data_IF_567893635962
#
_entry.id   IF_567893635962
#
_cell.length_a   1.000
_cell.length_b   1.000
_cell.length_c   1.000
_cell.angle_alpha   90.00
_cell.angle_beta   90.00
_cell.angle_gamma   90.00
#
_symmetry.space_group_name_H-M   'P 1'
#
loop_
_entity.id
_entity.type
_entity.pdbx_description
1 polymer ?
#
# COMPACT_ATOMS: atom_id res chain seq x y z
N UNK A 1 -9.45 -12.07 1.84
CA UNK A 1 -9.97 -11.45 3.10
C UNK A 1 -10.96 -11.05 3.50
N UNK A 2 -10.93 -11.11 5.01
CA UNK A 2 -12.08 -10.68 5.79
C UNK A 2 -11.62 -9.74 7.31
N UNK A 3 -10.46 -9.59 7.11
CA UNK A 3 -10.04 -8.63 8.52
C UNK A 3 -10.80 -6.88 8.19
N UNK A 4 -10.19 -6.09 9.32
CA UNK A 4 -10.75 -4.63 9.17
C UNK A 4 -10.82 -3.82 8.25
N UNK A 5 -9.63 -4.02 7.25
CA UNK A 5 -9.38 -3.21 6.17
C UNK A 5 -10.34 -3.80 4.89
N UNK A 6 -10.75 -5.12 5.03
CA UNK A 6 -12.05 -5.60 4.31
C UNK A 6 -13.17 -5.33 4.45
N UNK A 7 -13.38 -4.98 5.83
CA UNK A 7 -14.32 -4.42 6.22
C UNK A 7 -14.96 -2.94 6.20
N UNK A 8 -14.34 -1.90 5.89
CA UNK A 8 -13.53 -0.87 5.53
C UNK A 8 -14.17 -0.82 4.11
N UNK A 9 -13.46 -1.48 3.12
CA UNK A 9 -13.44 -1.25 1.74
C UNK A 9 -15.12 -1.91 1.59
N UNK A 10 -16.09 -2.55 1.88
CA UNK A 10 -17.06 -3.43 1.93
C UNK A 10 -18.05 -2.48 2.01
N UNK A 11 -17.74 -1.57 3.56
CA UNK A 11 -18.75 -0.72 3.70
C UNK A 11 -18.57 0.52 2.51
N UNK A 12 -17.15 1.27 2.45
CA UNK A 12 -17.81 2.25 1.40
C UNK A 12 -18.04 1.85 0.14
N UNK A 13 -18.02 0.69 -0.69
CA UNK A 13 -18.37 0.10 -1.34
C UNK A 13 -20.11 -0.19 -1.92
N UNK A 14 -20.42 -0.68 -0.87
CA UNK A 14 -22.10 -0.36 -0.03
C UNK A 14 -22.52 0.85 -0.01
N UNK A 15 -21.68 1.59 0.76
CA UNK A 15 -22.01 3.43 0.27
C UNK A 15 -21.89 4.09 -1.19
N UNK A 16 -21.13 3.46 -1.78
CA UNK A 16 -21.03 3.73 -3.36
C UNK A 16 -22.02 2.93 -4.30
N UNK A 17 -23.15 1.98 -3.76
CA UNK A 17 -23.96 1.36 -4.60
C UNK A 17 -23.17 0.21 -5.49
N UNK A 18 -22.25 -0.11 -5.24
CA UNK A 18 -21.23 -1.27 -5.74
C UNK A 18 -21.50 -2.47 -4.69
N UNK A 19 -22.01 -3.57 -5.26
CA UNK A 19 -22.26 -4.91 -5.08
C UNK A 19 -21.02 -5.82 -5.08
N UNK A 20 -20.98 -6.98 -3.92
CA UNK A 20 -20.05 -7.66 -3.66
C UNK A 20 -20.21 -8.85 -3.84
N UNK A 21 -20.06 -9.92 -5.04
CA UNK A 21 -20.14 -10.91 -5.51
C UNK A 21 -19.96 -12.04 -4.53
N UNK A 22 -19.13 -12.19 -4.05
CA UNK A 22 -18.24 -13.05 -2.91
C UNK A 22 -16.90 -13.16 -2.16
N UNK A 23 -16.67 -13.66 -1.44
CA UNK A 23 -15.75 -13.76 -0.23
C UNK A 23 -15.53 -15.18 -0.14
N UNK A 24 -13.22 -14.86 0.03
CA UNK A 24 -12.64 -16.02 0.51
C UNK A 24 -11.85 -15.37 1.68
N UNK A 25 -11.52 -16.58 2.80
CA UNK A 25 -10.47 -16.03 3.73
C UNK A 25 -9.63 -17.28 3.38
N UNK A 26 -8.54 -17.10 4.52
CA UNK A 26 -8.01 -18.45 5.15
C UNK A 26 -8.68 -19.21 5.86
N UNK A 27 -9.74 -18.88 6.21
CA UNK A 27 -10.80 -19.61 7.18
C UNK A 27 -12.01 -19.62 6.91
N UNK A 28 -12.60 -20.86 6.57
CA UNK A 28 -13.76 -20.47 5.90
C UNK A 28 -15.29 -19.66 6.88
N UNK A 29 -15.03 -20.10 7.72
CA UNK A 29 -15.49 -19.59 9.31
C UNK A 29 -15.75 -17.82 9.11
N UNK A 30 -14.65 -17.62 8.90
CA UNK A 30 -14.36 -15.82 8.76
C UNK A 30 -15.04 -15.43 7.23
N UNK A 31 -14.67 -16.14 6.77
CA UNK A 31 -15.29 -15.42 5.48
C UNK A 31 -17.08 -15.47 5.45
N UNK A 32 -17.48 -16.56 6.52
CA UNK A 32 -18.61 -16.79 6.31
C UNK A 32 -19.34 -15.65 7.63
N UNK A 33 -19.13 -15.77 8.42
CA UNK A 33 -19.27 -14.12 9.33
C UNK A 33 -19.49 -12.87 8.54
N UNK A 34 -18.33 -12.45 7.61
CA UNK A 34 -18.14 -11.54 6.94
C UNK A 34 -19.69 -11.81 5.39
N UNK A 35 -19.56 -12.65 5.49
CA UNK A 35 -21.11 -12.79 4.71
C UNK A 35 -22.06 -12.12 4.98
N UNK A 36 -22.34 -13.19 6.51
CA UNK A 36 -23.51 -12.71 6.87
C UNK A 36 -23.46 -10.87 7.09
N UNK A 37 -22.07 -9.89 7.77
CA UNK A 37 -22.60 -9.08 7.79
C UNK A 37 -22.67 -8.13 6.80
N UNK A 38 -22.29 -8.14 5.75
CA UNK A 38 -22.15 -7.81 4.21
C UNK A 38 -23.40 -7.86 3.54
N UNK A 39 -23.99 -9.13 4.12
CA UNK A 39 -25.22 -9.87 2.95
C UNK A 39 -24.46 -10.12 1.47
N UNK A 40 -23.59 -11.03 1.42
CA UNK A 40 -22.72 -11.47 0.38
C UNK A 40 -23.27 -12.89 -0.03
N UNK A 41 -23.65 -13.04 -1.21
CA UNK A 41 -24.26 -14.35 -1.35
C UNK A 41 -23.43 -15.57 -1.36
N UNK A 42 -22.43 -15.16 -2.44
CA UNK A 42 -21.22 -16.51 -2.44
C UNK A 42 -20.35 -16.39 -1.24
N UNK A 43 -20.11 -17.59 -0.71
CA UNK A 43 -19.03 -17.91 0.32
C UNK A 43 -18.02 -19.08 -0.45
N UNK A 44 -16.58 -18.93 -0.26
CA UNK A 44 -15.98 -19.81 -1.32
C UNK A 44 -15.14 -20.37 0.08
N UNK A 45 -15.13 -21.66 -0.45
CA UNK A 45 -14.05 -22.57 0.70
C UNK A 45 -12.76 -22.12 1.10
N UNK A 46 -11.83 -21.67 -0.47
CA UNK A 46 -10.99 -21.08 -0.91
C UNK A 46 -10.22 -20.75 -1.89
N UNK A 47 -9.48 -19.68 -2.05
CA UNK A 47 -9.26 -18.71 -2.86
C UNK A 47 -9.12 -19.49 -4.27
N UNK A 48 -9.02 -20.77 -4.68
CA UNK A 48 -8.98 -21.51 -6.15
C UNK A 48 -10.72 -21.45 -6.57
N UNK A 49 -11.39 -22.10 -5.44
CA UNK A 49 -12.60 -22.15 -6.31
C UNK A 49 -13.13 -20.60 -6.41
N UNK A 50 -12.81 -19.99 -5.61
CA UNK A 50 -13.10 -18.37 -5.80
C UNK A 50 -12.36 -18.00 -7.37
N UNK A 51 -11.41 -17.98 -7.60
CA UNK A 51 -10.40 -17.78 -8.94
C UNK A 51 -11.39 -18.81 -9.98
N UNK A 52 -11.83 -20.01 -10.00
CA UNK A 52 -12.42 -20.58 -10.87
C UNK A 52 -14.06 -20.18 -11.10
N UNK A 53 -14.63 -19.08 -10.30
CA UNK A 53 -16.03 -18.84 -10.87
C UNK A 53 -15.84 -17.61 -11.67
N UNK A 54 -16.15 -17.85 -13.20
CA UNK A 54 -16.44 -17.35 -14.22
C UNK A 54 -17.09 -15.57 -14.02
N UNK A 55 -17.82 -15.72 -13.19
CA UNK A 55 -18.52 -14.45 -12.62
C UNK A 55 -18.07 -13.83 -11.77
N UNK A 56 -16.33 -13.91 -11.83
CA UNK A 56 -15.55 -13.26 -11.18
C UNK A 56 -15.13 -12.20 -12.38
N UNK A 57 -14.80 -10.83 -12.17
CA UNK A 57 -14.02 -10.45 -12.91
C UNK A 57 -12.65 -9.62 -12.19
N UNK A 58 -12.94 -9.20 -11.04
CA UNK A 58 -11.78 -8.47 -10.35
C UNK A 58 -11.57 -8.96 -8.61
N UNK A 59 -10.83 -9.17 -8.17
CA UNK A 59 -10.32 -9.80 -6.98
C UNK A 59 -9.83 -8.82 -6.25
N UNK A 60 -10.71 -8.23 -4.71
CA UNK A 60 -9.75 -7.15 -3.60
C UNK A 60 -8.89 -8.03 -3.16
N UNK A 61 -7.70 -8.01 -2.56
CA UNK A 61 -6.69 -8.76 -2.04
C UNK A 61 -6.88 -8.20 -0.86
N UNK A 62 -7.50 -8.27 0.53
CA UNK A 62 -6.85 -7.82 1.86
C UNK A 62 -6.42 -8.70 3.34
N UNK A 63 -5.33 -9.55 2.42
CA UNK A 63 -5.17 -10.24 3.36
C UNK A 63 -3.35 -9.84 3.67
N UNK A 64 -2.72 -10.45 4.79
CA UNK A 64 -1.44 -9.57 5.61
C UNK A 64 -0.69 -9.98 3.90
N UNK A 65 0.49 -8.87 4.18
CA UNK A 65 1.23 -8.53 3.40
C UNK A 65 1.73 -10.04 2.91
N UNK A 66 2.27 -10.54 3.43
CA UNK A 66 3.20 -12.25 3.19
C UNK A 66 2.79 -12.89 2.13
N UNK A 67 1.79 -12.63 1.81
CA UNK A 67 0.14 -13.36 1.31
C UNK A 67 -0.52 -13.07 0.17
N UNK A 68 0.26 -11.63 -0.18
CA UNK A 68 -0.41 -11.09 -1.67
C UNK A 68 0.35 -11.19 -2.84
N UNK A 69 1.68 -11.49 -2.90
CA UNK A 69 2.38 -12.67 -4.19
C UNK A 69 1.83 -13.40 -4.75
N UNK A 70 1.53 -14.23 -3.57
CA UNK A 70 1.02 -15.70 -4.47
C UNK A 70 -0.43 -15.79 -4.61
N UNK A 71 -1.74 -14.99 -3.67
CA UNK A 71 -2.57 -14.51 -4.27
C UNK A 71 -3.55 -14.13 -5.52
N UNK A 72 -2.57 -12.95 -5.62
CA UNK A 72 -2.70 -12.39 -6.95
C UNK A 72 -1.70 -12.82 -7.90
N UNK A 73 -0.75 -13.43 -7.94
CA UNK A 73 -0.65 -14.25 -9.28
C UNK A 73 -1.56 -15.27 -9.54
N UNK A 74 -2.49 -16.27 -8.50
CA UNK A 74 -3.10 -17.17 -8.65
C UNK A 74 -4.51 -16.65 -9.50
N UNK A 75 -4.99 -15.61 -8.86
CA UNK A 75 -5.83 -14.87 -9.41
C UNK A 75 -5.48 -14.05 -11.11
N UNK A 76 -4.40 -13.73 -11.48
CA UNK A 76 -3.97 -13.73 -12.65
C UNK A 76 -4.19 -14.58 -13.59
N UNK A 77 -3.02 -15.52 -13.09
CA UNK A 77 -3.66 -17.14 -13.90
C UNK A 77 -5.00 -17.87 -13.94
N UNK A 78 -5.73 -17.16 -13.48
CA UNK A 78 -7.33 -17.41 -13.83
C UNK A 78 -8.11 -15.98 -14.49
N UNK A 79 -7.21 -15.47 -14.60
CA UNK A 79 -8.01 -14.19 -16.08
C UNK A 79 -8.22 -13.31 -14.91
N UNK A 80 -8.09 -13.00 -13.64
CA UNK A 80 -8.89 -11.76 -12.70
C UNK A 80 -8.27 -10.89 -12.66
N UNK A 81 -8.58 -9.56 -12.92
CA UNK A 81 -7.95 -8.62 -12.34
C UNK A 81 -7.79 -8.25 -11.07
N UNK A 82 -6.83 -7.23 -10.50
CA UNK A 82 -6.24 -7.65 -9.24
C UNK A 82 -6.61 -6.30 -8.97
N UNK A 83 -7.08 -5.93 -7.94
CA UNK A 83 -6.98 -5.06 -7.00
C UNK A 83 -6.28 -5.36 -5.49
N UNK A 84 -4.84 -4.64 -5.02
CA UNK A 84 -4.34 -5.52 -3.86
C UNK A 84 -3.94 -4.54 -2.65
N UNK A 85 -4.57 -4.39 -1.71
CA UNK A 85 -3.76 -3.84 -0.40
C UNK A 85 -2.25 -3.69 -0.26
N UNK A 86 -2.24 -2.93 0.35
CA UNK A 86 -0.26 -1.92 0.37
C UNK A 86 0.14 -3.08 1.59
N UNK A 87 1.68 -3.47 1.64
CA UNK A 87 2.11 -3.52 0.37
C UNK A 87 2.13 -4.41 -0.49
N UNK A 88 2.09 -4.32 -1.90
CA UNK A 88 1.23 -5.05 -3.04
C UNK A 88 2.36 -6.35 -2.72
N UNK A 89 3.45 -6.28 -2.87
CA UNK A 89 4.50 -7.45 -2.57
C UNK A 89 5.67 -6.99 -1.63
N UNK A 90 6.32 -7.75 -1.00
CA UNK A 90 7.57 -8.09 -0.24
C UNK A 90 8.50 -7.62 -1.22
N UNK A 91 8.96 -7.28 -2.39
CA UNK A 91 10.16 -7.10 -3.60
C UNK A 91 9.82 -7.28 -4.62
N UNK A 92 10.29 -6.13 -5.40
CA UNK A 92 10.24 -6.13 -6.59
C UNK A 92 10.47 -7.25 -7.93
N UNK A 93 10.99 -8.20 -7.35
CA UNK A 93 10.83 -9.44 -8.21
C UNK A 93 9.36 -9.93 -8.20
N UNK A 94 8.89 -10.20 -7.24
CA UNK A 94 7.36 -10.87 -7.14
C UNK A 94 6.29 -9.97 -7.93
N UNK A 95 6.62 -8.29 -7.66
CA UNK A 95 5.94 -7.68 -8.44
C UNK A 95 5.86 -7.50 -9.98
N UNK A 96 6.92 -8.09 -10.42
CA UNK A 96 7.75 -7.93 -11.83
C UNK A 96 7.15 -8.99 -12.63
N UNK A 97 6.84 -9.97 -11.83
CA UNK A 97 6.15 -11.20 -12.40
C UNK A 97 4.81 -11.13 -12.35
N UNK A 98 4.19 -10.46 -11.39
CA UNK A 98 2.63 -10.53 -11.35
C UNK A 98 2.44 -9.25 -12.63
N UNK A 99 3.35 -8.57 -12.63
CA UNK A 99 3.22 -7.40 -13.73
C UNK A 99 3.31 -7.93 -14.94
N UNK A 100 4.54 -8.61 -15.42
CA UNK A 100 4.31 -9.80 -16.66
C UNK A 100 3.16 -10.23 -16.95
N UNK A 101 2.63 -11.28 -16.13
CA UNK A 101 1.70 -11.62 -16.34
C UNK A 101 0.07 -11.02 -16.33
N UNK A 102 0.05 -10.22 -15.75
CA UNK A 102 -0.88 -9.36 -16.38
C UNK A 102 -0.55 -8.45 -17.71
N UNK A 103 0.43 -8.44 -17.69
CA UNK A 103 0.46 -7.85 -19.46
C UNK A 103 0.69 -8.56 -20.41
N UNK A 104 0.20 -10.14 -20.32
CA UNK A 104 0.24 -10.87 -21.56
C UNK A 104 -0.82 -11.55 -21.17
N UNK A 105 -1.52 -11.41 -20.41
CA UNK A 105 -3.42 -11.63 -20.38
C UNK A 105 -4.15 -10.58 -20.10
N UNK A 106 -3.64 -9.51 -20.79
CA UNK A 106 -4.47 -7.84 -20.59
C UNK A 106 -5.00 -7.69 -19.73
N UNK A 107 -4.62 -8.18 -18.36
CA UNK A 107 -5.21 -7.86 -17.18
C UNK A 107 -4.58 -6.64 -16.44
N UNK A 108 -5.49 -6.04 -15.65
CA UNK A 108 -5.30 -4.64 -14.71
C UNK A 108 -4.41 -5.25 -12.96
N UNK A 109 -3.78 -4.93 -12.82
CA UNK A 109 -3.20 -4.70 -11.28
C UNK A 109 -3.39 -3.34 -10.81
N UNK A 110 -4.11 -3.21 -9.60
CA UNK A 110 -3.81 -1.86 -8.87
C UNK A 110 -3.51 -2.16 -7.24
N UNK A 111 -3.00 -0.78 -6.53
CA UNK A 111 -2.93 -1.14 -5.63
C UNK A 111 -3.59 0.15 -4.58
N UNK A 112 -3.72 -1.01 -3.10
CA UNK A 112 -4.25 0.32 -2.69
C UNK A 112 -3.98 1.25 -1.77
N UNK A 113 -2.70 2.08 -2.42
CA UNK A 113 -2.37 3.53 -2.20
C UNK A 113 -3.28 4.85 -2.36
N UNK A 114 -3.51 4.40 -1.16
CA UNK A 114 -5.07 5.46 -1.11
C UNK A 114 -4.59 7.18 -1.66
N UNK A 115 -3.21 7.45 -1.27
CA UNK A 115 -2.78 8.30 -1.53
C UNK A 115 -2.90 9.20 -2.93
N UNK A 116 -2.81 8.15 -3.70
CA UNK A 116 -2.79 8.45 -5.58
C UNK A 116 -4.39 9.10 -5.59
N UNK A 117 -5.29 8.58 -5.04
CA UNK A 117 -6.93 8.86 -5.38
C UNK A 117 -7.28 9.68 -4.28
N UNK A 118 -6.53 10.45 -3.43
CA UNK A 118 -7.32 11.70 -2.93
C UNK A 118 -7.06 12.96 -3.60
N UNK A 119 -8.45 13.52 -3.76
CA UNK A 119 -8.48 14.80 -4.55
C UNK A 119 -7.68 15.87 -4.08
N UNK A 120 -7.36 16.20 -2.99
CA UNK A 120 -6.24 16.65 -2.54
C UNK A 120 -4.39 16.19 -3.02
N UNK A 121 -4.40 15.31 -3.13
CA UNK A 121 -3.18 15.51 -3.92
C UNK A 121 -2.77 15.24 -5.45
N UNK A 122 -4.14 15.19 -6.10
CA UNK A 122 -4.22 15.43 -7.55
C UNK A 122 -4.26 17.07 -7.60
N UNK A 123 -4.81 18.05 -6.65
CA UNK A 123 -4.80 18.76 -7.07
C UNK A 123 -3.21 19.66 -6.69
N UNK A 124 -2.80 19.26 -5.87
CA UNK A 124 -1.54 19.18 -5.21
C UNK A 124 -0.33 19.27 -6.71
N UNK A 125 -0.35 17.99 -7.31
CA UNK A 125 0.35 17.66 -8.18
C UNK A 125 0.16 18.47 -9.72
N UNK A 126 -1.28 19.27 -9.07
CA UNK A 126 -1.32 20.15 -10.99
C UNK A 126 -0.29 21.92 -10.39
N UNK A 127 -0.61 22.12 -8.85
CA UNK A 127 0.27 23.78 -8.26
C UNK A 127 2.00 22.99 -8.65
N UNK A 128 2.22 22.02 -7.93
CA UNK A 128 3.94 21.38 -8.70
C UNK A 128 3.88 21.57 -10.47
N UNK A 129 2.59 20.96 -10.70
CA UNK A 129 3.38 20.31 -12.17
C UNK A 129 2.95 22.09 -13.10
N UNK A 130 2.34 23.22 -12.64
CA UNK A 130 2.45 24.38 -13.27
C UNK A 130 3.13 25.12 -13.12
N UNK A 131 4.54 24.41 -12.42
CA UNK A 131 5.91 25.49 -12.02
C UNK A 131 5.40 26.75 -11.48
N UNK A 132 4.41 26.98 -10.88
CA UNK A 132 4.27 28.21 -10.00
C UNK A 132 5.49 28.57 -9.01
N UNK A 133 5.20 27.66 -8.61
CA UNK A 133 6.34 27.57 -7.10
C UNK A 133 7.85 27.23 -7.42
N UNK A 134 7.81 27.37 -8.65
CA UNK A 134 9.39 27.03 -9.00
C UNK A 134 9.46 25.40 -8.69
N UNK A 135 11.06 24.84 -9.16
CA UNK A 135 11.77 23.72 -9.18
C UNK A 135 11.24 23.03 -8.06
N UNK A 136 11.24 22.37 -7.76
CA UNK A 136 11.59 20.85 -6.40
C UNK A 136 12.67 20.76 -6.18
N UNK A 137 13.36 21.41 -5.00
CA UNK A 137 14.73 21.37 -4.20
C UNK A 137 14.68 20.26 -3.25
N UNK A 138 13.49 20.20 -2.62
CA UNK A 138 13.66 19.24 -1.04
C UNK A 138 12.24 18.72 -1.01
N UNK A 139 12.35 17.60 -0.61
CA UNK A 139 10.75 16.86 0.02
C UNK A 139 11.34 16.41 1.38
N UNK A 140 10.54 16.57 2.45
CA UNK A 140 10.96 15.83 3.68
C UNK A 140 9.57 14.98 3.85
N UNK A 141 9.22 13.52 4.35
CA UNK A 141 8.35 13.07 5.32
C UNK A 141 8.39 12.49 6.46
N UNK A 142 7.93 12.91 7.43
CA UNK A 142 7.99 12.38 8.73
C UNK A 142 6.60 11.46 9.22
N UNK A 143 6.70 10.02 9.26
CA UNK A 143 5.53 9.37 9.38
C UNK A 143 5.71 8.37 10.39
N UNK A 144 4.65 8.78 11.62
CA UNK A 144 4.93 7.64 12.90
C UNK A 144 3.29 7.34 12.95
N UNK A 145 4.06 5.83 13.57
CA UNK A 145 2.52 5.36 13.90
C UNK A 145 2.52 4.26 14.95
N UNK A 146 2.62 4.57 15.74
CA UNK A 146 3.46 4.36 17.41
C UNK A 146 2.48 3.08 17.74
N UNK A 147 2.88 1.90 17.83
CA UNK A 147 2.41 0.25 18.15
C UNK A 147 2.96 0.32 19.66
N UNK A 148 1.92 -0.17 20.39
CA UNK A 148 2.82 -1.45 21.55
C UNK A 148 3.56 -2.16 21.26
N UNK A 149 4.07 -2.38 22.40
CA UNK A 149 5.67 -3.50 22.35
C UNK A 149 4.18 -4.76 22.63
N UNK A 150 4.60 -5.47 21.93
CA UNK A 150 3.90 -6.96 21.71
C UNK A 150 5.14 -7.98 20.39
N UNK A 151 5.53 -8.87 21.21
CA UNK A 151 6.48 -9.57 19.43
C UNK A 151 5.47 -10.01 18.91
N UNK A 152 4.35 -10.48 19.51
CA UNK A 152 3.37 -11.45 18.50
C UNK A 152 2.42 -10.49 17.91
N UNK A 153 2.32 -9.36 17.96
CA UNK A 153 1.96 -8.41 16.95
C UNK A 153 2.10 -8.53 15.31
N UNK A 154 1.54 -8.68 14.74
CA UNK A 154 2.05 -8.62 13.13
C UNK A 154 2.79 -7.34 12.73
N UNK A 155 2.78 -6.28 13.62
CA UNK A 155 3.46 -5.34 12.94
C UNK A 155 5.44 -5.30 13.29
N UNK A 156 5.52 -6.18 14.33
CA UNK A 156 6.82 -6.74 14.71
C UNK A 156 6.67 -8.30 14.32
N UNK A 157 6.23 -8.42 13.66
CA UNK A 157 6.29 -10.50 13.39
C UNK A 157 7.21 -10.34 11.70
N UNK A 158 8.51 -11.00 11.62
CA UNK A 158 8.97 -11.18 10.29
C UNK A 158 8.00 -11.97 9.17
N UNK A 159 7.38 -13.26 9.95
CA UNK A 159 6.71 -13.78 9.29
C UNK A 159 5.81 -13.30 8.42
N UNK A 160 5.25 -12.38 9.48
CA UNK A 160 3.75 -11.95 8.69
C UNK A 160 4.63 -10.10 7.93
N UNK A 161 5.33 -10.17 7.43
CA UNK A 161 6.08 -8.83 7.10
C UNK A 161 5.91 -7.39 7.65
N UNK A 162 6.13 -7.93 8.90
CA UNK A 162 6.50 -6.63 9.85
C UNK A 162 7.47 -5.52 9.63
N UNK A 163 7.46 -4.47 10.83
CA UNK A 163 8.22 -3.03 10.00
C UNK A 163 7.39 -2.10 9.60
N UNK A 164 8.37 -1.02 10.11
CA UNK A 164 7.56 0.24 9.37
C UNK A 164 7.84 0.56 8.34
N UNK A 165 9.22 -0.09 7.43
CA UNK A 165 9.37 0.35 5.86
C UNK A 165 8.14 -0.42 5.30
N UNK A 166 7.69 -1.49 5.27
CA UNK A 166 6.61 -2.11 4.88
C UNK A 166 4.93 -1.95 5.00
N UNK A 167 4.84 -1.45 6.55
CA UNK A 167 3.16 -0.98 7.21
C UNK A 167 3.16 0.59 6.62
N UNK A 168 4.48 1.37 6.93
CA UNK A 168 3.91 3.10 7.20
C UNK A 168 5.05 3.77 5.90
N UNK A 169 6.06 2.69 5.35
CA UNK A 169 7.08 3.58 4.56
C UNK A 169 6.52 3.62 3.05
N UNK A 170 5.74 2.72 2.71
CA UNK A 170 5.06 2.44 1.53
C UNK A 170 4.34 4.05 1.33
N UNK A 171 3.60 4.70 2.50
CA UNK A 171 2.76 6.13 2.21
C UNK A 171 3.82 7.00 2.08
N UNK A 172 4.81 7.11 2.73
CA UNK A 172 5.90 8.34 2.81
C UNK A 172 6.58 7.88 1.43
N UNK A 173 7.23 7.07 0.97
CA UNK A 173 7.77 6.78 -0.63
C UNK A 173 6.70 6.97 -1.51
N UNK A 174 5.52 6.47 -1.45
CA UNK A 174 4.43 6.70 -2.29
C UNK A 174 4.59 8.35 -2.72
N UNK A 175 4.25 9.15 -1.37
CA UNK A 175 4.46 10.54 -0.99
C UNK A 175 5.29 11.25 -2.21
N UNK A 176 7.02 11.20 -1.69
CA UNK A 176 8.22 11.66 -2.36
C UNK A 176 7.96 11.51 -3.58
N UNK A 177 7.65 10.18 -4.09
CA UNK A 177 7.51 10.13 -5.60
C UNK A 177 6.41 10.55 -6.42
N UNK A 178 5.42 10.75 -5.70
CA UNK A 178 4.42 11.92 -6.13
C UNK A 178 4.74 13.18 -6.64
N UNK A 179 5.66 13.70 -6.13
CA UNK A 179 6.24 15.00 -6.52
C UNK A 179 7.53 14.63 -6.87
N UNK A 180 8.48 14.22 -6.95
CA UNK A 180 9.90 14.11 -7.55
C UNK A 180 9.30 14.04 -9.03
N UNK A 181 10.15 14.84 -9.38
CA UNK A 181 10.50 15.12 -11.23
C UNK A 181 10.93 13.07 -11.66
N UNK A 182 11.89 13.07 -11.43
CA UNK A 182 12.30 11.09 -11.84
C UNK A 182 12.21 10.30 -10.72
N UNK A 183 12.63 9.29 -10.85
CA UNK A 183 13.19 8.01 -10.13
C UNK A 183 14.58 8.22 -9.39
N UNK A 184 14.29 7.76 -8.12
CA UNK A 184 15.67 7.95 -7.32
C UNK A 184 16.59 7.46 -7.78
N UNK A 185 18.01 7.49 -7.79
CA UNK A 185 18.81 7.21 -8.59
C UNK A 185 20.77 7.14 -7.24
N UNK A 186 20.21 7.75 -6.28
CA UNK A 186 20.53 7.41 -4.89
C UNK A 186 19.63 7.02 -3.63
N UNK A 187 20.11 6.25 -2.93
CA UNK A 187 19.48 5.76 -1.91
C UNK A 187 20.36 5.61 -0.92
N UNK A 188 20.07 6.10 0.54
CA UNK A 188 20.95 5.78 1.60
C UNK A 188 20.17 5.19 3.07
N UNK A 189 20.18 4.56 3.08
CA UNK A 189 19.21 3.76 4.56
C UNK A 189 19.99 3.60 5.22
N UNK A 190 19.25 3.66 6.94
CA UNK A 190 19.74 3.47 7.91
C UNK A 190 17.93 2.83 8.57
N UNK A 191 18.39 1.61 9.64
CA UNK A 191 17.21 1.22 10.62
C UNK A 191 17.71 0.91 11.99
N UNK A 192 17.03 1.32 13.09
CA UNK A 192 16.83 0.58 14.12
C UNK A 192 16.08 -0.89 14.07
N UNK A 193 16.68 -1.82 14.44
CA UNK A 193 16.04 -3.08 14.28
C UNK A 193 14.67 -3.35 15.82
N UNK A 194 13.95 -3.53 16.21
CA UNK A 194 13.04 -4.34 16.79
C UNK A 194 13.58 -5.88 16.83
N UNK A 195 13.69 -6.41 18.08
CA UNK A 195 14.16 -7.48 19.00
C UNK A 195 14.17 -8.60 17.78
N UNK A 196 13.07 -9.09 17.06
CA UNK A 196 12.57 -9.72 16.20
C UNK A 196 13.04 -9.32 14.80
N UNK A 197 13.71 -8.40 15.06
CA UNK A 197 14.42 -8.36 13.78
C UNK A 197 14.13 -7.28 12.40
N UNK A 198 12.75 -7.00 12.30
CA UNK A 198 12.06 -6.38 11.64
C UNK A 198 12.41 -4.78 11.85
N UNK A 199 12.48 -3.56 10.88
CA UNK A 199 12.25 -2.13 11.31
C UNK A 199 11.88 -1.56 12.53
N UNK A 200 12.17 -1.27 13.51
CA UNK A 200 11.31 -0.16 14.09
C UNK A 200 10.96 0.83 14.10
N UNK A 201 12.21 1.97 13.20
CA UNK A 201 12.56 2.93 12.82
C UNK A 201 13.16 2.67 11.60
N UNK A 202 12.93 3.73 10.85
CA UNK A 202 14.08 3.64 9.56
C UNK A 202 13.98 5.05 9.33
N UNK A 203 15.58 5.27 8.66
CA UNK A 203 15.61 7.03 8.05
C UNK A 203 16.30 6.49 6.57
N UNK A 204 15.71 7.25 5.67
CA UNK A 204 15.90 7.38 4.35
C UNK A 204 16.02 8.35 3.52
N UNK A 205 17.32 8.78 3.03
CA UNK A 205 17.34 9.66 2.00
C UNK A 205 17.61 9.14 0.76
N UNK A 206 17.11 10.16 0.19
CA UNK A 206 17.07 10.28 -1.47
C UNK A 206 17.52 11.30 -2.42
N UNK A 207 17.60 10.59 -3.99
CA UNK A 207 18.39 11.89 -4.72
C UNK A 207 17.93 10.93 -6.32
N UNK A 208 17.28 11.96 -6.57
CA UNK A 208 17.25 11.81 -8.52
C UNK A 208 18.48 12.57 -9.24
N UNK A 209 18.17 12.59 -10.77
CA UNK A 209 19.07 13.38 -11.38
C UNK A 209 19.23 14.48 -11.30
N UNK A 210 17.51 14.96 -11.16
CA UNK A 210 17.52 16.66 -11.17
C UNK A 210 17.86 16.99 -9.76
N UNK A 211 18.44 16.59 -9.08
CA UNK A 211 19.09 16.19 -7.65
C UNK A 211 18.34 16.97 -6.48
N UNK A 212 16.84 16.55 -6.90
CA UNK A 212 15.72 16.19 -5.57
C UNK A 212 16.80 15.86 -4.94
N UNK A 213 16.47 16.44 -3.50
CA UNK A 213 16.87 15.91 -2.32
C UNK A 213 15.61 14.94 -1.41
N UNK A 214 15.18 13.75 -0.91
CA UNK A 214 14.06 13.66 -0.18
C UNK A 214 15.03 13.19 1.07
N UNK A 215 14.14 13.31 2.08
CA UNK A 215 14.65 12.73 3.31
C UNK A 215 13.32 12.41 4.05
N UNK A 216 13.27 11.30 4.62
CA UNK A 216 11.98 10.55 5.33
C UNK A 216 12.61 9.54 6.24
N UNK A 217 11.50 10.11 7.69
CA UNK A 217 11.75 9.35 8.69
C UNK A 217 10.53 8.53 9.23
N UNK A 218 11.03 7.27 9.30
CA UNK A 218 9.52 6.26 9.76
C UNK A 218 9.90 5.68 11.31
N UNK A 219 8.81 5.97 12.19
CA UNK A 219 9.22 5.02 13.58
C UNK A 219 7.62 4.50 13.87
N UNK A 220 7.83 3.04 14.47
CA UNK A 220 6.31 2.98 15.13
C UNK A 220 6.64 2.70 16.62
N UNK A 221 8.05 3.07 17.28
CA UNK A 221 7.72 3.26 18.65
C UNK A 221 8.12 4.95 19.33
N UNK A 222 7.94 5.37 18.40
CA UNK A 222 7.74 6.89 19.08
C UNK A 222 6.45 7.62 18.41
N UNK A 223 6.11 8.46 19.43
CA UNK A 223 4.96 9.36 18.65
C UNK A 223 5.68 10.51 18.04
N UNK A 224 5.46 10.48 16.68
CA UNK A 224 6.28 11.25 15.52
C UNK A 224 4.82 11.89 14.99
N UNK A 225 5.16 13.24 14.43
CA UNK A 225 3.90 13.59 13.57
C UNK A 225 3.94 12.95 11.87
N UNK A 226 2.75 12.83 11.25
CA UNK A 226 2.62 12.75 9.80
C UNK A 226 2.95 13.75 9.21
N UNK A 227 3.71 14.21 8.58
CA UNK A 227 3.91 15.13 7.92
C UNK A 227 4.49 15.00 6.75
N UNK A 228 3.76 16.13 6.03
CA UNK A 228 5.22 16.05 4.18
C UNK A 228 4.93 17.56 3.84
N UNK A 229 6.72 17.81 3.28
CA UNK A 229 7.00 18.84 3.03
C UNK A 229 7.47 19.20 1.55
N UNK A 230 7.21 19.49 0.65
CA UNK A 230 7.55 19.51 -0.62
C UNK A 230 8.06 21.07 -0.87
N UNK A 231 9.50 21.59 -0.71
CA UNK A 231 9.88 22.60 -1.26
C UNK A 231 10.39 22.69 -2.67
N UNK A 232 10.53 23.93 -3.14
CA UNK A 232 10.41 24.60 -4.64
C UNK A 232 11.32 25.80 -4.62
N UNK A 233 11.45 26.23 -5.08
CA UNK A 233 12.52 27.39 -5.55
C UNK A 233 12.13 28.86 -4.88
N UNK A 234 10.61 29.22 -5.02
CA UNK A 234 10.21 30.39 -5.04
C UNK A 234 8.41 29.92 -3.85
N UNK A 235 8.67 28.94 -3.05
CA UNK A 235 7.59 28.45 -2.25
C UNK A 235 7.76 26.95 -1.83
N UNK A 236 6.45 26.71 -0.92
CA UNK A 236 6.24 25.39 -0.60
C UNK A 236 5.06 24.84 0.12
N UNK A 237 4.94 23.46 -0.31
CA UNK A 237 3.57 22.99 0.03
C UNK A 237 3.77 22.36 1.51
N UNK A 238 3.07 22.05 2.13
CA UNK A 238 3.39 21.54 3.25
C UNK A 238 2.10 20.69 3.86
N UNK A 239 2.02 19.52 4.35
CA UNK A 239 0.50 18.48 4.28
C UNK A 239 0.97 17.62 5.93
N UNK A 240 -0.04 18.10 6.66
CA UNK A 240 0.03 17.85 8.13
C UNK A 240 -1.08 17.34 8.34
N UNK A 241 -1.38 16.00 9.28
CA UNK A 241 -2.75 15.48 9.89
C UNK A 241 -2.96 16.46 11.53
#
# INVERSE_FOLDING_TARGET
GSGWIAHDMASALIQEGVGIYGVASGHYSSAKKFSEEFSIEHVYENYQAMFEDENIDIVYIATPHNSHYEIMKDALLHDKHVFCEKAITLNSTELDECVKIAKERNLVISDGVTLFHMPLFKELKKVISSNSLGPVKMIQVNFGSFKEYDVNNRFFNPNLAGGALLDIGVYAVSFARWFMASKPNTVLTTMTPFETGVDESSGILLQNKEMEIVTISLTMRAKQPKRGLVACENGYIEIYN
#
